data_IF_059210464662
#
_entry.id   IF_059210464662
#
_cell.length_a   1.000
_cell.length_b   1.000
_cell.length_c   1.000
_cell.angle_alpha   90.00
_cell.angle_beta   90.00
_cell.angle_gamma   90.00
#
_symmetry.space_group_name_H-M   'P 1'
#
loop_
_entity.id
_entity.type
_entity.pdbx_description
1 polymer ?
#
# COMPACT_ATOMS: atom_id res chain seq x y z
N UNK A 1 -21.58 -28.00 -10.89
CA UNK A 1 -20.77 -26.52 -10.43
C UNK A 1 -20.94 -25.31 -11.60
N UNK A 2 -21.64 -24.34 -11.24
CA UNK A 2 -21.63 -23.36 -12.61
C UNK A 2 -20.35 -22.24 -11.82
N UNK A 3 -19.62 -22.39 -13.50
CA UNK A 3 -18.14 -21.50 -13.18
C UNK A 3 -17.96 -20.35 -14.01
N UNK A 4 -17.65 -19.07 -13.23
CA UNK A 4 -17.89 -18.06 -13.70
C UNK A 4 -17.22 -17.74 -15.02
N UNK A 5 -18.02 -17.08 -15.46
CA UNK A 5 -17.19 -16.77 -17.58
C UNK A 5 -15.88 -16.46 -17.14
N UNK A 6 -15.23 -15.37 -16.68
CA UNK A 6 -13.93 -14.97 -16.31
C UNK A 6 -12.77 -15.89 -16.23
N UNK A 7 -13.11 -16.97 -15.29
CA UNK A 7 -12.39 -18.20 -15.24
C UNK A 7 -10.78 -18.33 -16.02
N UNK A 8 -10.87 -18.72 -17.21
CA UNK A 8 -10.01 -18.37 -18.50
C UNK A 8 -8.91 -17.28 -18.39
N UNK A 9 -9.34 -16.38 -17.88
CA UNK A 9 -8.26 -15.29 -17.79
C UNK A 9 -7.64 -15.03 -16.73
N UNK A 10 -8.91 -15.24 -15.51
CA UNK A 10 -8.53 -15.12 -13.86
C UNK A 10 -8.45 -16.34 -13.07
N UNK A 11 -6.99 -16.72 -13.12
CA UNK A 11 -7.08 -18.27 -12.73
C UNK A 11 -5.53 -18.46 -12.24
N UNK A 12 -5.43 -19.29 -10.82
CA UNK A 12 -4.01 -19.40 -9.97
C UNK A 12 -3.36 -19.69 -11.11
N UNK A 13 -3.44 -20.61 -12.63
CA UNK A 13 -2.76 -21.31 -13.09
C UNK A 13 -1.98 -20.08 -14.37
N UNK A 14 -2.07 -19.08 -14.87
CA UNK A 14 -1.88 -17.52 -15.43
C UNK A 14 -1.32 -16.79 -14.23
N UNK A 15 -1.83 -16.90 -12.98
CA UNK A 15 -1.50 -15.71 -12.14
C UNK A 15 0.04 -15.82 -10.72
N UNK A 16 0.32 -17.42 -11.29
CA UNK A 16 1.61 -18.16 -10.81
C UNK A 16 2.58 -17.74 -10.99
N UNK A 17 2.99 -17.49 -12.23
CA UNK A 17 4.23 -17.39 -12.98
C UNK A 17 4.13 -15.59 -13.33
N UNK A 18 3.59 -14.86 -13.36
CA UNK A 18 3.61 -13.62 -13.55
C UNK A 18 3.59 -12.81 -11.96
N UNK A 19 5.13 -11.73 -11.98
CA UNK A 19 4.84 -11.45 -10.46
C UNK A 19 3.95 -9.78 -10.40
N UNK A 20 2.88 -9.37 -11.54
CA UNK A 20 2.84 -8.39 -11.69
C UNK A 20 1.21 -8.26 -11.22
N UNK A 21 0.87 -9.93 -10.92
CA UNK A 21 -0.48 -10.16 -11.37
C UNK A 21 -0.98 -10.16 -8.90
N UNK A 22 -2.45 -9.85 -9.15
CA UNK A 22 -2.41 -9.60 -7.77
C UNK A 22 -1.84 -10.92 -6.58
N UNK A 23 -2.37 -12.09 -7.31
CA UNK A 23 -1.18 -12.80 -6.49
C UNK A 23 -0.19 -13.01 -5.83
N UNK A 24 0.53 -12.06 -6.61
CA UNK A 24 2.02 -11.83 -6.43
C UNK A 24 2.37 -10.66 -5.24
N UNK A 25 1.52 -9.69 -5.21
CA UNK A 25 1.41 -8.58 -4.80
C UNK A 25 0.30 -9.70 -3.34
N UNK A 26 -0.68 -9.89 -2.79
CA UNK A 26 -0.60 -11.11 -1.93
C UNK A 26 0.39 -11.52 -1.16
N UNK A 27 0.96 -11.96 -1.73
CA UNK A 27 2.19 -12.95 -1.07
C UNK A 27 3.05 -11.93 -0.72
N UNK A 28 3.62 -10.54 -1.28
CA UNK A 28 4.39 -9.74 -0.79
C UNK A 28 3.90 -9.53 0.65
N UNK A 29 2.51 -9.04 0.84
CA UNK A 29 1.97 -8.73 1.99
C UNK A 29 1.89 -9.62 3.47
N UNK A 30 1.68 -11.11 2.89
CA UNK A 30 1.94 -11.73 3.74
C UNK A 30 3.42 -12.31 3.79
N UNK A 31 4.16 -12.16 2.91
CA UNK A 31 5.50 -12.00 3.52
C UNK A 31 5.89 -10.70 4.59
N UNK A 32 5.44 -9.83 4.50
CA UNK A 32 5.73 -8.26 5.33
C UNK A 32 5.07 -8.42 6.15
N UNK A 33 3.84 -8.84 6.66
CA UNK A 33 3.22 -9.08 8.23
C UNK A 33 3.83 -9.89 8.86
N UNK A 34 4.76 -11.26 7.69
CA UNK A 34 5.74 -12.32 8.85
C UNK A 34 6.93 -11.33 9.60
N UNK A 35 7.52 -11.03 8.69
CA UNK A 35 8.87 -9.90 8.60
C UNK A 35 8.53 -8.85 9.56
N UNK A 36 7.67 -8.22 9.57
CA UNK A 36 7.34 -7.01 10.33
C UNK A 36 6.60 -6.94 11.70
N UNK A 37 6.92 -7.22 12.70
CA UNK A 37 6.14 -7.32 13.53
C UNK A 37 5.21 -5.83 13.98
N UNK A 38 5.52 -4.51 13.26
CA UNK A 38 4.69 -3.38 13.49
C UNK A 38 3.80 -3.79 12.99
N UNK A 39 3.13 -4.58 11.87
CA UNK A 39 2.13 -5.12 11.14
C UNK A 39 1.29 -5.48 11.69
N UNK A 40 1.43 -6.70 12.90
CA UNK A 40 0.62 -7.09 13.87
C UNK A 40 0.25 -6.37 15.03
N UNK A 41 1.43 -5.96 15.30
CA UNK A 41 1.46 -5.16 16.83
C UNK A 41 1.77 -3.47 17.21
N UNK A 42 2.05 -2.60 15.39
CA UNK A 42 2.21 -1.10 15.74
C UNK A 42 0.48 -0.63 16.02
N UNK A 43 0.52 0.45 16.43
CA UNK A 43 -0.68 1.06 16.86
C UNK A 43 -1.28 1.51 15.62
N UNK A 44 -2.49 2.28 15.45
CA UNK A 44 -2.79 2.75 13.97
C UNK A 44 -3.15 4.39 14.67
N UNK A 45 -2.74 5.00 14.11
CA UNK A 45 -3.00 6.68 14.06
C UNK A 45 -3.59 7.50 12.19
N UNK A 46 -4.50 7.57 12.38
CA UNK A 46 -5.15 8.13 10.68
C UNK A 46 -4.28 9.16 10.80
N UNK A 47 -4.35 10.07 9.19
CA UNK A 47 -3.49 11.04 8.53
C UNK A 47 -4.45 11.50 8.17
N UNK A 48 -5.69 11.13 7.74
CA UNK A 48 -6.32 11.66 6.62
C UNK A 48 -7.85 11.64 6.71
N UNK A 49 -8.22 11.45 8.04
CA UNK A 49 -9.74 11.10 8.54
C UNK A 49 -10.72 11.96 7.76
N UNK A 50 -10.32 13.00 7.17
CA UNK A 50 -11.04 14.31 6.82
C UNK A 50 -11.15 14.01 5.46
N UNK A 51 -10.39 13.24 4.77
CA UNK A 51 -10.30 13.14 3.30
C UNK A 51 -11.45 12.02 2.43
N UNK A 52 -12.12 12.87 1.64
CA UNK A 52 -12.79 12.03 1.08
C UNK A 52 -12.85 10.68 0.13
N UNK A 53 -11.07 10.82 -0.30
CA UNK A 53 -10.76 9.71 -1.41
C UNK A 53 -9.56 8.75 -0.60
N UNK A 54 -8.78 9.56 0.44
CA UNK A 54 -7.55 9.36 1.12
C UNK A 54 -7.82 8.42 1.91
N UNK A 55 -7.12 7.57 2.25
CA UNK A 55 -7.41 6.64 3.39
C UNK A 55 -5.76 6.07 3.98
N UNK A 56 -5.18 7.06 4.76
CA UNK A 56 -3.98 7.14 5.16
C UNK A 56 -3.84 7.09 6.67
N UNK A 57 -3.07 6.44 6.90
CA UNK A 57 -2.16 6.01 8.02
C UNK A 57 -1.37 5.83 8.98
N UNK A 58 -0.62 6.03 10.15
CA UNK A 58 0.48 5.59 10.29
C UNK A 58 0.56 4.30 11.35
N UNK A 59 1.28 3.37 11.76
CA UNK A 59 1.79 2.30 12.43
C UNK A 59 2.90 2.51 13.32
N UNK A 60 3.12 2.59 14.25
CA UNK A 60 4.44 2.91 15.22
C UNK A 60 4.50 1.62 16.24
N UNK A 61 5.82 0.80 15.99
CA UNK A 61 5.74 0.00 17.00
C UNK A 61 7.29 0.11 17.50
N UNK A 62 7.80 -0.12 18.28
CA UNK A 62 9.40 -0.23 19.27
C UNK A 62 10.47 0.49 18.25
N UNK A 63 9.88 1.81 18.15
CA UNK A 63 10.87 3.09 17.27
C UNK A 63 10.82 2.67 15.77
N UNK A 64 9.98 1.62 15.05
CA UNK A 64 10.04 1.86 13.85
C UNK A 64 8.27 2.50 13.54
N UNK A 65 8.20 2.97 12.32
CA UNK A 65 7.29 3.47 12.06
C UNK A 65 6.67 2.76 10.69
N UNK A 66 5.96 2.67 10.12
CA UNK A 66 4.86 2.58 8.67
C UNK A 66 4.00 3.56 7.99
N UNK A 67 3.95 4.34 7.27
CA UNK A 67 2.86 4.71 6.70
C UNK A 67 1.93 3.81 5.40
N UNK A 68 1.17 3.66 5.48
CA UNK A 68 -0.04 2.99 4.64
C UNK A 68 -0.68 4.42 3.69
N UNK A 69 -0.71 4.26 2.45
CA UNK A 69 -1.57 5.27 1.94
C UNK A 69 -2.15 4.81 0.74
N UNK A 70 -3.63 4.89 0.94
CA UNK A 70 -4.65 4.34 -0.42
C UNK A 70 -5.44 5.64 -0.99
N UNK A 71 -5.98 5.43 -2.37
CA UNK A 71 -6.77 6.20 -2.72
C UNK A 71 -7.72 4.63 -3.10
N UNK A 72 -8.91 5.35 -2.55
CA UNK A 72 -10.48 4.30 -2.81
C UNK A 72 -10.98 4.74 -3.82
N UNK A 73 -10.35 5.56 -4.94
CA UNK A 73 -11.39 5.60 -6.01
C UNK A 73 -10.53 5.89 -7.18
N UNK A 74 -11.24 5.79 -8.49
CA UNK A 74 -10.89 5.74 -9.77
C UNK A 74 -10.39 6.88 -10.54
N UNK A 75 -10.48 7.87 -9.30
CA UNK A 75 -9.84 9.51 -9.87
C UNK A 75 -8.18 9.96 -9.19
N UNK A 76 -7.87 10.32 -9.74
CA UNK A 76 -6.72 10.95 -9.36
C UNK A 76 -6.99 11.66 -8.43
N UNK A 77 -5.90 12.41 -7.24
CA UNK A 77 -6.30 12.81 -6.26
C UNK A 77 -4.89 12.93 -5.47
N UNK A 78 -4.92 14.76 -4.96
CA UNK A 78 -3.97 15.46 -4.48
C UNK A 78 -4.14 15.33 -2.98
N UNK A 79 -2.96 15.09 -1.95
CA UNK A 79 -3.23 14.63 -0.34
C UNK A 79 -1.66 15.18 -0.20
N UNK A 80 -1.60 16.70 0.58
CA UNK A 80 -0.98 17.07 1.30
C UNK A 80 -0.90 16.66 2.97
N UNK A 81 0.43 15.37 3.16
CA UNK A 81 0.87 15.06 4.13
C UNK A 81 1.77 15.95 5.35
N UNK A 82 0.67 15.66 6.90
CA UNK A 82 1.63 16.70 7.59
C UNK A 82 3.16 16.20 8.24
N UNK A 83 3.18 14.53 7.99
CA UNK A 83 4.84 14.00 7.86
C UNK A 83 5.18 14.45 6.47
N UNK A 84 6.67 14.61 6.58
CA UNK A 84 7.61 14.36 5.88
C UNK A 84 7.92 12.96 5.25
N UNK A 85 7.13 12.73 4.16
CA UNK A 85 7.06 11.23 3.67
C UNK A 85 8.66 11.04 3.09
N UNK A 86 9.22 12.20 2.89
CA UNK A 86 10.71 11.70 1.92
C UNK A 86 11.75 10.98 3.03
N UNK A 87 11.45 11.47 4.11
CA UNK A 87 12.39 10.44 5.60
C UNK A 87 11.83 8.72 5.66
N UNK A 88 10.98 8.40 4.71
CA UNK A 88 10.42 6.99 4.55
C UNK A 88 10.98 6.19 2.82
N UNK A 89 11.25 4.72 2.96
CA UNK A 89 11.67 3.95 2.08
C UNK A 89 10.04 3.81 1.27
N UNK A 90 9.64 3.57 -0.14
CA UNK A 90 8.64 2.64 -0.39
C UNK A 90 8.92 1.25 -0.10
N UNK A 91 8.46 0.26 0.59
CA UNK A 91 8.74 -1.37 0.30
C UNK A 91 7.22 -1.99 -0.47
N UNK A 92 6.62 -1.23 -0.40
CA UNK A 92 5.31 -2.15 -1.16
C UNK A 92 4.37 -1.06 -1.83
N UNK A 93 4.12 -0.99 -3.26
CA UNK A 93 3.55 -0.46 -4.27
C UNK A 93 2.92 -0.83 -5.11
N UNK A 94 1.22 -0.70 -5.59
CA UNK A 94 0.54 -1.37 -6.93
C UNK A 94 0.47 -0.51 -8.04
N UNK A 95 1.58 0.29 -8.14
CA UNK A 95 2.45 1.31 -9.36
C UNK A 95 3.71 1.80 -9.09
N UNK A 96 4.40 1.36 -10.22
CA UNK A 96 5.93 1.77 -10.04
C UNK A 96 5.84 3.22 -10.56
N UNK A 97 7.06 4.04 -10.34
CA UNK A 97 7.41 4.83 -10.32
C UNK A 97 7.32 6.32 -9.36
N UNK A 98 7.14 5.58 -7.90
CA UNK A 98 6.09 6.38 -7.11
C UNK A 98 7.20 7.57 -7.12
N UNK A 99 6.72 8.92 -7.00
CA UNK A 99 7.64 9.88 -6.41
C UNK A 99 7.17 10.86 -4.91
N UNK A 100 7.86 10.14 -4.06
CA UNK A 100 7.57 10.63 -2.57
C UNK A 100 7.86 12.67 -2.30
N UNK A 101 7.08 13.12 -1.94
CA UNK A 101 7.00 14.21 -2.12
C UNK A 101 6.48 14.85 -1.00
N UNK A 102 6.23 16.35 -0.69
CA UNK A 102 5.11 16.65 0.70
C UNK A 102 3.38 16.82 0.14
N UNK A 103 3.58 16.67 -0.77
CA UNK A 103 2.49 16.85 -1.88
C UNK A 103 2.20 15.47 -2.93
N UNK A 104 1.85 14.67 -2.28
CA UNK A 104 1.40 13.25 -3.19
C UNK A 104 0.44 13.42 -4.14
N UNK A 105 0.68 12.92 -5.49
CA UNK A 105 -0.58 13.35 -6.53
C UNK A 105 -0.92 11.60 -6.98
N UNK A 106 -2.02 10.60 -5.76
CA UNK A 106 -2.45 9.32 -6.24
C UNK A 106 -3.07 9.14 -7.27
N UNK A 107 -2.60 8.21 -8.21
CA UNK A 107 -3.49 7.78 -9.05
C UNK A 107 -4.58 7.06 -8.62
N UNK A 108 -5.83 6.68 -9.98
CA UNK A 108 -6.62 5.91 -9.55
C UNK A 108 -6.31 4.34 -8.50
N UNK A 109 -6.78 4.33 -7.79
CA UNK A 109 -6.62 2.75 -6.76
C UNK A 109 -5.30 3.34 -6.20
N UNK A 110 -4.39 3.95 -6.28
CA UNK A 110 -2.79 4.17 -5.72
C UNK A 110 -3.00 3.22 -4.27
N UNK A 111 -1.88 2.25 -3.87
CA UNK A 111 -1.98 1.94 -2.79
C UNK A 111 -0.12 2.25 -2.89
N UNK A 112 0.58 2.58 -1.73
CA UNK A 112 2.13 2.72 -0.87
C UNK A 112 1.90 2.44 0.61
N UNK A 113 3.11 1.91 0.63
CA UNK A 113 3.21 1.44 1.92
C UNK A 113 5.03 1.60 2.20
N UNK A 114 4.95 2.92 2.99
CA UNK A 114 6.61 3.74 3.34
C UNK A 114 6.80 2.92 4.88
N UNK A 115 7.80 2.80 4.79
CA UNK A 115 8.73 2.13 6.20
C UNK A 115 9.95 3.44 6.55
N UNK A 116 9.54 3.70 7.60
CA UNK A 116 11.17 4.72 8.73
C UNK A 116 12.30 4.36 8.49
N UNK A 117 13.50 4.70 8.06
CA UNK A 117 14.85 4.09 7.85
C UNK A 117 15.06 4.21 9.35
N UNK A 118 15.51 2.93 10.04
CA UNK A 118 16.47 2.80 11.01
C UNK A 118 17.51 3.72 10.77
N UNK A 119 18.25 4.71 11.56
CA UNK A 119 19.68 5.18 11.97
C UNK A 119 20.17 4.20 12.27
#
# INVERSE_FOLDING_TARGET
MEVIKNYKDINVKNQINDSNFILSHYKKLISLRKSEDIIAYGNFKPLAENHKQIFAYEREYKGESIIVINNFYEKETEWESEINLTKYKCILSNYENINLNKKLNLRPYESIVLKSQSY
#
